data_IF_970230074554
#
_entry.id   IF_970230074554
#
_cell.length_a   1.000
_cell.length_b   1.000
_cell.length_c   1.000
_cell.angle_alpha   90.00
_cell.angle_beta   90.00
_cell.angle_gamma   90.00
#
_symmetry.space_group_name_H-M   'P 1'
#
loop_
_entity.id
_entity.type
_entity.pdbx_description
1 polymer ?
#
# COMPACT_ATOMS: atom_id res chain seq x y z
N UNK A 1 21.82 22.68 -3.44
CA UNK A 1 20.96 21.16 -3.09
C UNK A 1 19.21 21.93 -2.54
N UNK A 2 18.28 21.19 -3.26
CA UNK A 2 17.42 21.18 -2.65
C UNK A 2 17.30 20.64 -1.27
N UNK A 3 16.95 21.33 0.04
CA UNK A 3 16.51 20.41 1.20
C UNK A 3 15.52 19.51 0.71
N UNK A 4 15.14 18.25 0.65
CA UNK A 4 14.17 17.44 0.86
C UNK A 4 13.74 17.27 1.97
N UNK A 5 13.49 18.67 2.78
CA UNK A 5 12.59 18.23 3.97
C UNK A 5 11.06 17.97 3.72
N UNK A 6 10.69 17.27 3.01
CA UNK A 6 8.82 16.91 2.82
C UNK A 6 9.16 16.28 4.19
N UNK A 7 8.34 16.50 5.12
CA UNK A 7 7.54 15.45 5.81
C UNK A 7 7.08 14.43 4.84
N UNK A 8 7.08 13.19 5.34
CA UNK A 8 6.49 11.94 4.70
C UNK A 8 4.74 11.83 4.50
N UNK A 9 4.41 12.80 3.74
CA UNK A 9 2.73 13.24 3.98
C UNK A 9 2.10 12.04 2.89
N UNK A 10 2.14 11.06 3.01
CA UNK A 10 2.03 9.22 2.27
C UNK A 10 1.66 8.43 3.63
N UNK A 11 0.79 7.83 3.15
CA UNK A 11 0.18 6.63 3.61
C UNK A 11 -0.01 5.53 2.86
N UNK A 12 0.49 4.44 3.18
CA UNK A 12 0.57 2.93 2.59
C UNK A 12 -0.91 2.57 2.00
N UNK A 13 -0.84 2.48 0.88
CA UNK A 13 -2.09 2.20 0.04
C UNK A 13 -2.33 0.28 0.19
N UNK A 14 -1.48 0.17 0.07
CA UNK A 14 -1.93 -1.47 0.37
C UNK A 14 0.03 -2.45 0.26
N UNK A 15 -0.25 -3.55 0.10
CA UNK A 15 1.22 -4.18 -0.05
C UNK A 15 0.72 -5.27 -0.50
N UNK A 16 1.50 -6.31 -1.55
CA UNK A 16 1.25 -7.72 -2.21
C UNK A 16 2.50 -8.18 -3.13
N UNK A 17 2.33 -9.34 -2.44
CA UNK A 17 3.63 -10.39 -3.43
C UNK A 17 3.27 -10.09 -4.80
N UNK A 18 4.54 -10.33 -5.75
CA UNK A 18 3.96 -10.69 -7.41
C UNK A 18 4.71 -11.80 -7.65
N UNK A 19 4.14 -12.48 -8.45
CA UNK A 19 5.05 -13.72 -8.53
C UNK A 19 4.57 -14.11 -9.50
N UNK A 20 5.35 -13.87 -10.95
CA UNK A 20 5.44 -14.76 -12.19
C UNK A 20 5.99 -16.13 -12.39
N UNK A 21 5.33 -16.73 -13.00
CA UNK A 21 5.68 -18.25 -13.09
C UNK A 21 6.12 -18.24 -14.66
N UNK A 22 6.79 -19.17 -14.26
CA UNK A 22 7.66 -20.00 -15.72
C UNK A 22 6.73 -20.05 -16.71
N UNK A 23 6.64 -19.09 -17.91
CA UNK A 23 5.97 -19.26 -19.03
C UNK A 23 4.60 -18.56 -19.26
N UNK A 24 4.50 -17.82 -17.46
CA UNK A 24 3.27 -16.66 -17.72
C UNK A 24 3.65 -15.59 -18.51
N UNK A 25 2.50 -15.04 -19.47
CA UNK A 25 2.43 -13.91 -20.46
C UNK A 25 2.70 -12.60 -19.51
N UNK A 26 3.20 -11.74 -20.30
CA UNK A 26 3.36 -10.67 -20.55
C UNK A 26 1.57 -9.78 -19.80
N UNK A 27 1.70 -9.22 -18.41
CA UNK A 27 0.36 -8.33 -17.97
C UNK A 27 0.04 -6.85 -18.97
N UNK A 28 -1.27 -6.99 -19.14
CA UNK A 28 -1.64 -5.90 -20.51
C UNK A 28 -0.63 -4.52 -19.48
N UNK A 29 -0.54 -3.68 -20.14
CA UNK A 29 0.23 -2.55 -19.67
C UNK A 29 -1.02 -1.44 -19.02
N UNK A 30 -0.83 -1.27 -18.21
CA UNK A 30 -1.89 -0.58 -16.79
C UNK A 30 -1.10 0.95 -16.20
N UNK A 31 -2.30 1.66 -15.88
CA UNK A 31 -1.51 2.05 -14.37
C UNK A 31 -2.17 2.13 -13.43
N UNK A 32 -1.78 2.49 -12.04
CA UNK A 32 -2.32 2.28 -10.97
C UNK A 32 -3.81 2.72 -10.67
N UNK A 33 -3.56 3.84 -10.88
CA UNK A 33 -5.05 5.18 -11.22
C UNK A 33 -5.95 4.44 -11.73
N UNK A 34 -5.40 3.50 -12.63
CA UNK A 34 -6.33 3.47 -13.84
C UNK A 34 -7.91 2.99 -12.99
N UNK A 35 -8.12 2.63 -12.40
CA UNK A 35 -9.84 2.38 -11.53
C UNK A 35 -10.39 3.30 -10.89
N UNK A 36 -10.30 4.66 -10.58
CA UNK A 36 -10.70 5.78 -10.87
C UNK A 36 -10.06 6.91 -11.68
N UNK A 37 -9.68 6.92 -13.17
CA UNK A 37 -8.79 7.89 -13.44
C UNK A 37 -9.23 9.26 -13.34
N UNK A 38 -8.27 10.15 -12.79
CA UNK A 38 -8.48 11.38 -13.30
C UNK A 38 -8.15 12.12 -14.38
N UNK A 39 -8.81 13.24 -15.09
CA UNK A 39 -8.14 13.35 -16.73
C UNK A 39 -6.58 13.35 -16.54
N UNK A 40 -6.24 13.12 -17.79
CA UNK A 40 -4.79 13.24 -17.90
C UNK A 40 -4.48 14.53 -18.71
N UNK A 41 -3.28 14.91 -18.76
CA UNK A 41 -1.88 14.49 -17.58
C UNK A 41 -3.00 15.21 -16.06
N UNK A 42 -2.51 14.04 -14.63
CA UNK A 42 -3.26 15.04 -13.84
C UNK A 42 -2.07 15.47 -12.60
N UNK A 43 -2.15 16.11 -11.68
CA UNK A 43 -1.21 16.00 -10.28
C UNK A 43 -1.30 14.92 -9.71
N UNK A 44 -0.51 14.46 -8.89
CA UNK A 44 0.06 12.95 -8.10
C UNK A 44 -1.20 13.04 -7.21
N UNK A 45 -2.13 12.82 -7.36
CA UNK A 45 -2.70 12.34 -6.17
C UNK A 45 -2.75 10.36 -5.75
N UNK A 46 -1.92 10.34 -6.54
CA UNK A 46 -1.45 8.69 -6.02
C UNK A 46 -0.47 8.96 -5.57
N UNK A 47 0.35 8.32 -4.93
CA UNK A 47 1.84 8.20 -4.37
C UNK A 47 2.15 6.90 -5.19
N UNK A 48 3.36 7.41 -5.62
CA UNK A 48 4.55 5.89 -5.82
C UNK A 48 4.23 4.54 -5.62
N UNK A 49 4.42 3.42 -6.65
CA UNK A 49 4.70 2.36 -7.01
C UNK A 49 5.97 1.74 -6.07
N UNK A 50 6.48 1.26 -5.12
CA UNK A 50 7.46 0.49 -4.59
C UNK A 50 7.58 -0.70 -4.88
N UNK A 51 8.00 -0.88 -6.44
CA UNK A 51 8.53 -2.62 -6.31
C UNK A 51 9.78 -2.51 -5.85
N UNK A 52 10.03 -4.19 -4.52
CA UNK A 52 10.94 -4.47 -3.85
C UNK A 52 11.14 -5.86 -4.63
N UNK A 53 12.69 -6.30 -5.84
CA UNK A 53 12.69 -7.21 -6.14
C UNK A 53 13.41 -8.54 -5.03
N UNK A 54 12.27 -9.31 -5.15
CA UNK A 54 12.92 -10.11 -4.17
C UNK A 54 14.30 -11.34 -4.21
N UNK A 55 14.00 -11.45 -5.59
CA UNK A 55 14.87 -11.98 -6.75
C UNK A 55 15.28 -11.15 -7.81
N UNK A 56 16.32 -11.17 -8.07
CA UNK A 56 16.84 -10.11 -9.59
C UNK A 56 16.08 -10.42 -10.86
N UNK A 57 15.22 -9.16 -11.01
CA UNK A 57 14.91 -8.90 -12.11
C UNK A 57 16.22 -9.19 -13.26
N UNK A 58 15.53 -10.04 -14.51
CA UNK A 58 15.90 -9.83 -15.60
C UNK A 58 15.17 -9.85 -16.54
N UNK A 59 15.87 -9.12 -18.11
CA UNK A 59 15.19 -9.05 -19.17
C UNK A 59 13.72 -10.61 -19.31
N UNK A 60 14.23 -11.58 -19.47
CA UNK A 60 13.62 -12.83 -19.95
C UNK A 60 12.88 -13.09 -18.23
N UNK A 61 13.23 -12.59 -17.09
CA UNK A 61 12.20 -13.40 -15.73
C UNK A 61 11.14 -12.60 -15.65
N UNK A 62 10.84 -11.78 -16.55
CA UNK A 62 9.38 -11.20 -16.78
C UNK A 62 9.64 -9.57 -15.42
N UNK A 63 10.54 -9.23 -15.37
CA UNK A 63 11.02 -8.11 -15.00
C UNK A 63 9.40 -6.82 -15.22
N UNK A 64 9.27 -5.74 -13.88
CA UNK A 64 8.46 -4.81 -14.33
C UNK A 64 9.01 -3.96 -15.53
N UNK A 65 8.49 -3.90 -16.60
CA UNK A 65 8.26 -3.08 -17.57
C UNK A 65 7.42 -1.60 -18.04
N UNK A 66 8.34 -0.68 -17.89
CA UNK A 66 7.84 0.96 -17.77
C UNK A 66 7.72 2.17 -19.03
N UNK A 67 6.61 2.30 -19.28
CA UNK A 67 6.70 3.43 -20.41
C UNK A 67 7.49 4.76 -19.73
N UNK A 68 8.38 4.71 -20.13
CA UNK A 68 9.43 6.15 -20.02
C UNK A 68 8.35 7.57 -20.27
N UNK A 69 8.53 8.54 -19.47
CA UNK A 69 7.74 9.97 -19.12
C UNK A 69 6.15 9.53 -19.47
N UNK A 70 5.71 8.19 -19.42
CA UNK A 70 4.26 8.23 -20.04
C UNK A 70 2.87 9.04 -19.10
N UNK A 71 3.66 9.45 -18.04
CA UNK A 71 2.79 9.93 -16.94
C UNK A 71 2.21 11.44 -17.64
N UNK A 72 2.88 12.09 -18.59
CA UNK A 72 2.87 13.16 -18.96
C UNK A 72 1.69 12.70 -20.23
N UNK A 73 1.79 11.73 -20.34
CA UNK A 73 0.50 11.46 -21.81
C UNK A 73 -1.00 11.82 -21.36
N UNK A 74 -1.47 12.23 -22.48
CA UNK A 74 -3.29 12.44 -22.41
C UNK A 74 -3.85 10.81 -22.56
N UNK A 75 -5.29 10.90 -22.06
CA UNK A 75 -5.94 9.91 -22.05
C UNK A 75 -5.90 8.56 -23.48
N UNK A 76 -5.51 9.62 -24.50
CA UNK A 76 -5.81 9.19 -26.04
C UNK A 76 -4.85 8.53 -26.57
N UNK A 77 -3.83 8.14 -25.56
CA UNK A 77 -2.47 7.90 -26.08
C UNK A 77 -2.11 6.76 -25.31
N UNK A 78 -2.14 5.29 -25.88
CA UNK A 78 -1.85 4.13 -25.23
C UNK A 78 -0.02 3.23 -25.87
N UNK A 79 0.37 3.10 -24.28
CA UNK A 79 1.74 2.44 -24.97
C UNK A 79 1.99 1.26 -25.85
N UNK A 80 2.96 0.98 -26.92
CA UNK A 80 2.95 -0.47 -27.70
C UNK A 80 3.96 -0.80 -26.64
N UNK A 81 3.93 -1.96 -27.06
CA UNK A 81 5.14 -3.19 -26.07
C UNK A 81 6.39 -2.41 -26.10
N UNK A 82 7.01 -2.15 -27.48
CA UNK A 82 8.26 -1.71 -27.97
C UNK A 82 8.84 -0.16 -27.27
N UNK A 83 7.62 0.32 -26.79
CA UNK A 83 8.01 1.80 -25.95
C UNK A 83 8.66 2.14 -24.65
N UNK A 84 8.27 0.23 -24.22
CA UNK A 84 8.52 -0.36 -22.44
C UNK A 84 9.85 -0.86 -22.26
N UNK A 85 10.52 -0.60 -21.35
CA UNK A 85 11.60 -0.67 -20.76
C UNK A 85 11.33 -1.49 -19.56
N UNK A 86 12.73 -2.71 -19.79
CA UNK A 86 12.34 -3.22 -18.56
C UNK A 86 13.35 -2.93 -17.52
N UNK A 87 13.11 -2.83 -16.28
CA UNK A 87 13.51 -2.87 -14.98
C UNK A 87 14.29 -3.77 -14.49
N UNK A 88 15.56 -3.94 -15.01
CA UNK A 88 16.25 -5.21 -14.97
C UNK A 88 17.68 -4.46 -13.35
N UNK A 89 16.81 -4.95 -12.45
CA UNK A 89 17.87 -4.73 -11.28
C UNK A 89 18.42 -6.53 -10.38
N UNK A 90 19.28 -6.29 -9.84
CA UNK A 90 19.71 -7.22 -8.70
C UNK A 90 18.43 -7.76 -7.88
N UNK A 91 18.61 -8.80 -6.88
CA UNK A 91 18.09 -9.36 -5.47
C UNK A 91 18.13 -8.10 -4.74
N UNK A 92 17.07 -7.68 -3.93
CA UNK A 92 17.04 -6.80 -2.85
C UNK A 92 17.13 -5.34 -3.11
N UNK A 93 16.47 -4.96 -4.77
CA UNK A 93 16.81 -3.81 -5.24
C UNK A 93 15.48 -3.08 -4.88
N UNK A 94 15.17 -2.23 -5.34
CA UNK A 94 13.94 -1.31 -5.00
C UNK A 94 13.84 -0.49 -6.50
N UNK A 95 12.49 -0.52 -7.11
CA UNK A 95 12.33 0.72 -8.57
C UNK A 95 11.21 1.21 -7.83
N UNK A 96 11.43 2.50 -7.96
CA UNK A 96 10.18 3.30 -7.55
C UNK A 96 9.33 4.01 -8.95
N UNK A 97 8.39 3.77 -8.96
CA UNK A 97 7.62 4.79 -10.10
C UNK A 97 6.33 5.10 -9.88
N UNK A 98 5.68 6.42 -10.63
CA UNK A 98 5.00 6.98 -10.47
C UNK A 98 3.72 6.37 -10.99
N UNK A 99 2.56 6.29 -10.29
CA UNK A 99 1.08 5.15 -10.44
C UNK A 99 0.86 5.63 -11.29
N UNK A 100 1.01 6.64 -12.29
CA UNK A 100 0.23 7.48 -13.22
C UNK A 100 1.20 6.70 -14.47
N UNK A 101 2.84 6.43 -14.35
CA UNK A 101 3.32 5.66 -15.70
C UNK A 101 1.95 4.01 -15.81
N UNK A 102 2.58 4.35 -17.57
CA UNK A 102 2.14 2.95 -17.80
C UNK A 102 3.17 1.70 -17.52
N UNK A 103 2.90 0.61 -17.32
CA UNK A 103 3.22 -0.50 -16.92
C UNK A 103 3.06 -1.43 -16.69
N UNK A 104 3.70 -2.64 -16.72
CA UNK A 104 3.32 -4.04 -16.33
C UNK A 104 4.20 -4.97 -15.99
N UNK A 105 3.94 -6.37 -15.76
CA UNK A 105 5.06 -7.31 -15.75
C UNK A 105 5.57 -7.82 -17.14
N UNK A 106 6.62 -7.67 -17.26
CA UNK A 106 6.76 -8.63 -18.47
C UNK A 106 6.55 -10.19 -18.60
N UNK A 107 6.53 -10.91 -20.13
CA UNK A 107 7.04 -12.50 -20.17
C UNK A 107 8.00 -12.68 -19.00
N UNK A 108 7.67 -14.29 -18.64
CA UNK A 108 8.45 -14.95 -18.18
C UNK A 108 8.94 -15.89 -19.08
N UNK A 109 9.85 -16.03 -19.55
CA UNK A 109 10.11 -17.09 -20.57
C UNK A 109 11.49 -17.69 -19.81
N UNK A 110 12.32 -17.62 -18.44
CA UNK A 110 12.91 -18.41 -18.21
C UNK A 110 12.36 -19.91 -17.34
N UNK A 111 13.16 -20.14 -16.64
CA UNK A 111 12.57 -21.60 -15.84
C UNK A 111 12.34 -21.43 -14.12
N UNK A 112 12.53 -20.09 -14.01
CA UNK A 112 11.96 -19.75 -12.24
C UNK A 112 11.11 -18.70 -11.97
N UNK A 113 10.47 -18.82 -10.90
CA UNK A 113 9.38 -18.19 -11.23
C UNK A 113 10.64 -16.46 -10.51
N UNK A 114 9.89 -15.22 -10.75
CA UNK A 114 9.96 -14.22 -10.51
C UNK A 114 9.27 -13.82 -9.40
N UNK A 115 9.73 -13.66 -7.94
CA UNK A 115 9.22 -12.85 -6.94
C UNK A 115 9.66 -11.23 -6.70
N UNK A 116 8.69 -10.67 -6.62
CA UNK A 116 8.26 -9.02 -6.07
C UNK A 116 7.44 -9.00 -5.01
N UNK A 117 7.77 -7.99 -4.49
CA UNK A 117 6.55 -7.13 -2.97
C UNK A 117 6.80 -5.64 -3.79
N UNK A 118 5.15 -5.34 -4.14
CA UNK A 118 4.95 -4.20 -4.40
C UNK A 118 4.05 -3.30 -3.57
N UNK A 119 4.96 -2.22 -2.50
CA UNK A 119 4.03 -1.42 -1.52
C UNK A 119 3.84 -0.31 -2.03
N UNK A 120 2.52 -0.04 -2.37
CA UNK A 120 1.74 1.16 -2.62
C UNK A 120 1.47 2.64 -2.02
N UNK A 121 1.37 3.39 -1.83
CA UNK A 121 1.42 4.70 -1.27
C UNK A 121 0.07 5.99 -1.70
N UNK A 122 -0.18 6.32 -0.89
CA UNK A 122 -0.87 7.39 -1.46
C UNK A 122 -1.48 8.73 -0.65
N UNK A 123 -2.05 9.66 -0.92
CA UNK A 123 -2.13 10.74 -0.23
C UNK A 123 -3.09 10.52 1.10
N UNK A 124 -2.79 10.75 1.91
CA UNK A 124 -3.37 10.29 3.64
C UNK A 124 -4.85 10.56 3.55
N UNK A 125 -5.50 11.35 2.53
CA UNK A 125 -6.87 11.66 2.35
C UNK A 125 -7.69 10.62 1.29
N UNK A 126 -6.96 10.04 0.77
CA UNK A 126 -7.03 8.96 0.12
C UNK A 126 -7.49 7.91 0.55
N UNK A 127 -8.40 7.16 0.38
CA UNK A 127 -9.07 5.84 0.43
C UNK A 127 -8.17 4.68 0.17
N UNK A 128 -7.21 4.58 0.93
CA UNK A 128 -6.42 3.23 0.67
C UNK A 128 -7.01 2.00 0.16
N UNK A 129 -6.81 1.15 -0.67
CA UNK A 129 -7.02 -0.41 -0.80
C UNK A 129 -7.03 -1.20 -0.15
N UNK A 130 -6.21 -1.02 1.03
CA UNK A 130 -6.46 -2.08 2.65
C UNK A 130 -6.40 -0.98 3.28
N UNK A 131 -7.47 -1.51 4.40
CA UNK A 131 -7.75 -0.70 5.10
C UNK A 131 -7.30 -1.03 6.49
N UNK A 132 -5.84 -0.26 6.55
CA UNK A 132 -4.36 -0.40 7.70
C UNK A 132 -5.33 -0.48 9.34
N UNK A 133 -5.77 0.45 9.17
CA UNK A 133 -6.64 0.74 10.62
C UNK A 133 -7.49 0.09 11.22
N UNK A 134 -8.13 -1.32 10.47
CA UNK A 134 -8.91 -2.10 11.17
C UNK A 134 -8.32 -3.39 11.00
N UNK A 135 -7.06 -3.58 9.82
CA UNK A 135 -6.59 -4.93 9.51
C UNK A 135 -5.27 -5.25 10.34
N UNK A 136 -4.48 -3.88 11.12
CA UNK A 136 -3.81 -4.34 11.90
C UNK A 136 -4.03 -4.66 13.91
N UNK A 137 -3.53 -5.64 14.41
CA UNK A 137 -3.82 -6.20 15.54
C UNK A 137 -3.84 -5.11 16.18
N UNK A 138 -4.57 -4.79 17.15
CA UNK A 138 -4.67 -3.27 18.22
C UNK A 138 -3.66 -3.44 19.08
N UNK A 139 -3.20 -4.94 19.81
CA UNK A 139 -2.89 -5.33 20.74
C UNK A 139 -1.69 -5.11 20.62
N UNK A 140 -1.14 -5.18 19.36
CA UNK A 140 0.44 -5.18 19.17
C UNK A 140 1.08 -3.41 18.30
N UNK A 141 -0.15 -2.80 18.56
CA UNK A 141 0.62 -1.20 18.10
C UNK A 141 1.32 -0.50 19.00
N UNK A 142 1.46 -0.62 20.37
CA UNK A 142 2.90 -0.35 20.69
C UNK A 142 4.37 -0.38 20.63
N UNK A 143 4.31 -1.93 20.14
CA UNK A 143 5.82 -2.65 19.24
C UNK A 143 6.02 -1.81 17.96
N UNK A 144 4.70 -1.02 17.25
CA UNK A 144 5.45 -0.23 15.73
C UNK A 144 5.64 1.11 16.11
N UNK A 145 6.53 1.25 15.29
CA UNK A 145 7.19 2.93 15.52
C UNK A 145 5.95 4.00 14.86
N UNK A 146 6.11 5.03 15.54
CA UNK A 146 5.52 6.21 14.83
C UNK A 146 5.30 6.38 13.66
N UNK A 147 6.48 6.31 13.50
CA UNK A 147 6.37 6.60 11.90
C UNK A 147 5.97 5.84 10.68
N UNK A 148 6.06 3.94 11.22
CA UNK A 148 5.32 3.04 10.27
C UNK A 148 3.35 3.40 10.80
N UNK A 149 3.13 3.90 12.14
CA UNK A 149 1.72 4.16 12.53
C UNK A 149 1.06 5.57 11.49
N UNK A 150 1.85 6.20 11.13
CA UNK A 150 1.50 6.88 10.54
C UNK A 150 1.17 6.70 9.09
N UNK A 151 1.84 5.87 8.26
CA UNK A 151 2.19 5.09 7.30
C UNK A 151 0.69 4.62 7.29
N UNK A 152 0.05 3.76 8.27
CA UNK A 152 -0.84 2.76 8.46
C UNK A 152 -2.07 3.30 8.45
N UNK A 153 -1.76 4.66 8.52
CA UNK A 153 -3.07 5.73 8.84
C UNK A 153 -3.60 5.62 10.19
N UNK A 154 -2.44 5.78 10.94
CA UNK A 154 -3.01 5.79 12.55
C UNK A 154 -3.01 7.21 13.22
N UNK A 155 -2.73 8.07 11.67
CA UNK A 155 -2.49 9.73 12.43
C UNK A 155 -3.47 10.11 11.46
N UNK A 156 -3.59 11.46 12.12
CA UNK A 156 -4.36 12.83 11.17
C UNK A 156 -3.66 13.54 9.89
N UNK A 157 -4.19 13.72 9.17
CA UNK A 157 -3.72 14.81 8.05
C UNK A 157 -4.69 15.40 7.74
N UNK A 158 -3.94 17.17 8.34
CA UNK A 158 -4.66 18.35 8.51
C UNK A 158 -5.94 18.11 9.04
N UNK A 159 -7.28 18.18 8.61
CA UNK A 159 -8.26 18.20 9.44
C UNK A 159 -9.07 16.58 8.75
N UNK A 160 -8.30 15.63 8.38
CA UNK A 160 -9.52 14.39 8.06
C UNK A 160 -8.57 13.69 9.04
N UNK A 161 -9.47 11.88 9.11
CA UNK A 161 -9.23 10.70 9.73
C UNK A 161 -9.36 11.18 11.32
N UNK A 162 -9.92 11.80 11.78
CA UNK A 162 -10.65 11.32 13.12
C UNK A 162 -11.37 10.64 13.50
N UNK A 163 -10.97 10.33 14.91
CA UNK A 163 -11.82 9.21 15.38
C UNK A 163 -12.50 9.54 16.52
N UNK A 164 -13.75 10.09 16.98
CA UNK A 164 -14.04 10.37 18.19
C UNK A 164 -13.33 12.03 18.66
N UNK A 165 -12.74 12.77 17.49
CA UNK A 165 -12.26 14.38 17.67
C UNK A 165 -10.77 13.91 18.04
N UNK A 166 -10.32 12.75 18.00
CA UNK A 166 -8.76 12.42 18.16
C UNK A 166 -8.09 11.36 17.23
N UNK A 167 -6.82 11.67 17.29
CA UNK A 167 -6.03 10.50 16.24
C UNK A 167 -6.75 9.42 16.22
N UNK A 168 -6.72 8.67 15.11
CA UNK A 168 -6.84 7.02 14.96
C UNK A 168 -6.47 6.61 15.91
N UNK A 169 -5.18 6.61 16.46
CA UNK A 169 -4.16 5.89 17.00
C UNK A 169 -4.85 6.07 18.54
N UNK A 170 -5.11 7.15 19.44
CA UNK A 170 -5.60 7.50 20.56
C UNK A 170 -7.12 6.92 20.53
N UNK A 171 -7.82 6.94 19.45
CA UNK A 171 -9.84 6.57 18.97
C UNK A 171 -9.22 4.80 19.29
N UNK A 172 -8.27 4.35 19.27
CA UNK A 172 -8.47 2.74 19.70
C UNK A 172 -7.73 2.48 20.65
N UNK A 173 -7.13 3.30 21.82
CA UNK A 173 -6.55 3.22 22.99
C UNK A 173 -7.84 3.27 23.51
N UNK A 174 -9.01 4.27 23.44
CA UNK A 174 -10.11 4.80 24.19
C UNK A 174 -11.15 3.50 23.59
N UNK A 175 -11.24 3.30 22.65
CA UNK A 175 -11.99 2.03 22.72
C UNK A 175 -11.79 0.44 22.99
N UNK A 176 -10.24 0.01 22.77
CA UNK A 176 -9.53 -0.97 23.70
C UNK A 176 -10.26 -0.84 25.15
N UNK A 177 -9.96 0.55 25.73
CA UNK A 177 -10.25 0.62 27.33
C UNK A 177 -11.62 0.40 27.61
N UNK A 178 -12.59 0.85 26.63
CA UNK A 178 -14.19 -0.02 26.81
C UNK A 178 -14.23 -1.24 26.38
N UNK A 179 -13.65 -1.70 25.97
CA UNK A 179 -13.58 -3.58 25.49
C UNK A 179 -13.52 -3.52 26.68
N UNK A 180 -12.04 -4.00 27.54
CA UNK A 180 -12.13 -4.45 28.43
C UNK A 180 -13.12 -4.01 29.88
N UNK A 181 -13.41 -2.76 29.72
CA UNK A 181 -14.07 -2.31 30.92
C UNK A 181 -15.59 -3.17 30.56
N UNK A 182 -16.11 -3.25 29.30
CA UNK A 182 -17.44 -3.83 29.28
C UNK A 182 -16.96 -6.24 29.34
N UNK A 183 -16.12 -6.27 29.06
CA UNK A 183 -15.78 -7.49 29.44
C UNK A 183 -15.36 -8.09 30.75
N UNK A 184 -15.02 -7.08 31.33
CA UNK A 184 -14.85 -7.59 32.81
C UNK A 184 -16.44 -7.09 33.52
N UNK A 185 -17.75 -5.97 33.19
CA UNK A 185 -18.26 -6.35 33.85
C UNK A 185 -19.47 -7.57 33.37
N UNK A 186 -19.01 -7.71 32.48
CA UNK A 186 -20.57 -9.21 32.08
C UNK A 186 -19.65 -10.36 32.65
N UNK A 187 -18.49 -10.33 33.22
CA UNK A 187 -18.17 -11.64 33.59
C UNK A 187 -18.21 -11.25 35.11
N UNK A 188 -18.26 -10.06 35.87
CA UNK A 188 -18.87 -9.81 37.40
C UNK A 188 -20.56 -10.30 37.29
N UNK A 189 -21.50 -9.65 36.31
CA UNK A 189 -22.57 -10.17 36.33
C UNK A 189 -22.85 -11.76 36.40
N UNK A 190 -22.00 -12.67 35.46
CA UNK A 190 -21.78 -13.57 35.09
C UNK A 190 -21.71 -14.51 36.52
N UNK A 191 -20.68 -14.08 36.92
CA UNK A 191 -20.54 -14.84 38.56
C UNK A 191 -21.77 -14.63 39.55
N UNK A 192 -22.55 -13.02 39.41
CA UNK A 192 -23.01 -12.84 40.36
C UNK A 192 -24.53 -13.61 40.15
N UNK A 193 -24.78 -14.24 38.73
CA UNK A 193 -25.86 -14.86 38.01
C UNK A 193 -25.27 -16.16 38.79
N UNK A 194 -24.26 -16.79 38.93
CA UNK A 194 -23.88 -18.63 38.90
C UNK A 194 -23.76 -18.35 40.89
N UNK A 195 -23.77 -17.84 41.60
CA UNK A 195 -23.96 -17.41 42.73
C UNK A 195 -25.50 -17.35 43.37
N UNK A 196 -26.10 -16.86 42.80
CA UNK A 196 -27.30 -16.27 43.05
C UNK A 196 -28.03 -17.52 42.57
N UNK A 197 -28.41 -18.57 41.63
CA UNK A 197 -28.58 -20.18 41.61
C UNK A 197 -28.09 -21.29 42.71
N UNK A 198 -27.12 -21.01 43.61
CA UNK A 198 -26.61 -21.85 44.55
C UNK A 198 -27.36 -21.12 45.95
#
# INVERSE_FOLDING_TARGET
MLELTTKLEATNAGFHSVVIQPAEKAQILHTDDGLIPPPRPCPLIGVVSAMVALVGFTADNGATVLAPVSHLWDDARKPIREEVIPAVVPARSMIYFLNTIWHGSGANTSRNERKGLIVLYCQPWVRTFRNMTVAVDWENLDAISINMLKLLGFSTHNFMGYVDGRSPRAGVDVRKKRLLEGAKKHNEQTQESYISKL
#
